data_IF_534525348082
#
_entry.id   IF_534525348082
#
_cell.length_a   1.000
_cell.length_b   1.000
_cell.length_c   1.000
_cell.angle_alpha   90.00
_cell.angle_beta   90.00
_cell.angle_gamma   90.00
#
_symmetry.space_group_name_H-M   'P 1'
#
loop_
_entity.id
_entity.type
_entity.pdbx_description
1 polymer ?
#
# COMPACT_ATOMS: atom_id res chain seq x y z
N UNK A 1 10.80 -28.25 11.92
CA UNK A 1 10.22 -28.33 12.88
C UNK A 1 9.95 -27.02 13.83
N UNK A 2 8.36 -26.59 13.30
CA UNK A 2 7.63 -25.32 13.72
C UNK A 2 7.84 -25.29 15.51
N UNK A 3 8.09 -24.02 16.08
CA UNK A 3 7.79 -24.00 17.34
C UNK A 3 6.83 -23.90 17.80
N UNK A 4 6.47 -24.98 18.35
CA UNK A 4 4.89 -24.71 19.24
C UNK A 4 4.51 -23.34 19.96
N UNK A 5 4.30 -22.78 19.83
CA UNK A 5 4.25 -20.81 20.41
C UNK A 5 3.28 -21.59 21.65
N UNK A 6 4.02 -22.07 22.99
CA UNK A 6 3.72 -22.41 24.11
C UNK A 6 2.32 -21.02 24.44
N UNK A 7 1.27 -21.44 24.12
CA UNK A 7 -0.04 -20.39 24.67
C UNK A 7 0.69 -19.52 26.27
N UNK A 8 1.12 -18.09 25.84
CA UNK A 8 1.16 -17.52 27.06
C UNK A 8 -0.35 -17.27 27.69
N UNK A 9 -0.56 -17.84 28.83
CA UNK A 9 -1.64 -17.18 29.57
C UNK A 9 -1.47 -15.54 30.29
N UNK A 10 -2.30 -15.01 30.23
CA UNK A 10 -2.31 -13.59 30.62
C UNK A 10 -2.10 -13.91 32.33
N UNK A 11 -1.47 -12.84 32.85
CA UNK A 11 -1.69 -12.54 34.38
C UNK A 11 -2.76 -12.55 35.20
N UNK A 12 -4.08 -13.20 34.52
CA UNK A 12 -4.84 -13.72 35.19
C UNK A 12 -5.32 -14.83 35.44
N UNK A 13 -4.20 -15.82 34.77
CA UNK A 13 -4.06 -17.09 34.62
C UNK A 13 -5.40 -17.84 32.89
N UNK A 14 -6.13 -16.96 32.49
CA UNK A 14 -6.91 -17.27 31.35
C UNK A 14 -6.24 -17.29 29.85
N UNK A 15 -6.18 -18.20 29.63
CA UNK A 15 -5.93 -18.49 27.92
C UNK A 15 -7.05 -17.62 26.98
N UNK A 16 -6.56 -17.14 26.21
CA UNK A 16 -7.20 -16.26 25.00
C UNK A 16 -6.99 -16.68 23.76
N UNK A 17 -7.83 -17.65 23.41
CA UNK A 17 -7.33 -18.31 22.17
C UNK A 17 -7.28 -17.26 20.81
N UNK A 18 -6.66 -17.57 19.51
CA UNK A 18 -6.62 -16.99 18.22
C UNK A 18 -7.58 -17.36 17.39
N UNK A 19 -8.56 -18.26 17.86
CA UNK A 19 -9.51 -18.60 17.08
C UNK A 19 -10.61 -19.10 17.93
N UNK A 20 -12.06 -18.24 17.04
CA UNK A 20 -13.20 -19.48 18.04
C UNK A 20 -13.90 -20.65 17.36
N UNK A 21 -13.22 -21.28 16.84
CA UNK A 21 -12.96 -22.92 16.38
C UNK A 21 -14.03 -23.06 15.46
N UNK A 22 -14.44 -21.98 14.65
CA UNK A 22 -15.57 -22.10 13.89
C UNK A 22 -14.88 -22.44 12.40
N UNK A 23 -15.36 -23.15 11.17
CA UNK A 23 -14.44 -22.80 10.23
C UNK A 23 -14.69 -21.68 9.14
N UNK A 24 -13.62 -21.03 8.88
CA UNK A 24 -13.47 -19.55 8.35
C UNK A 24 -13.56 -20.32 6.37
N UNK A 25 -15.04 -20.36 6.27
CA UNK A 25 -15.22 -20.11 4.86
C UNK A 25 -16.05 -18.66 4.50
N UNK A 26 -14.84 -17.96 3.88
CA UNK A 26 -15.45 -16.54 3.23
C UNK A 26 -15.70 -17.10 1.78
N UNK A 27 -17.17 -16.11 1.07
CA UNK A 27 -16.63 -16.27 -0.01
C UNK A 27 -15.72 -14.92 -0.53
N UNK A 28 -15.34 -15.50 -2.09
CA UNK A 28 -14.63 -14.35 -2.98
C UNK A 28 -14.99 -13.04 -2.59
N UNK A 29 -16.76 -12.95 -2.72
CA UNK A 29 -17.39 -11.01 -2.10
C UNK A 29 -16.82 -10.88 -1.09
N UNK A 30 -16.57 -11.55 -0.31
CA UNK A 30 -16.56 -10.83 1.59
C UNK A 30 -15.07 -10.91 1.37
N UNK A 31 -14.12 -11.83 0.71
CA UNK A 31 -12.60 -11.89 1.07
C UNK A 31 -11.75 -10.99 0.35
N UNK A 32 -12.03 -10.18 -1.03
CA UNK A 32 -11.81 -9.21 -1.61
C UNK A 32 -12.12 -8.01 -0.96
N UNK A 33 -13.27 -7.76 -0.90
CA UNK A 33 -12.66 -6.05 -0.30
C UNK A 33 -12.48 -6.12 1.12
N UNK A 34 -12.30 -6.90 2.20
CA UNK A 34 -11.92 -6.97 3.16
C UNK A 34 -9.85 -6.77 3.16
N UNK A 35 -9.73 -7.58 2.04
CA UNK A 35 -8.26 -7.92 1.86
C UNK A 35 -7.72 -6.38 1.08
N UNK A 36 -8.22 -5.95 0.27
CA UNK A 36 -7.97 -4.82 -0.19
C UNK A 36 -8.17 -3.73 0.99
N UNK A 37 -9.01 -3.51 2.14
CA UNK A 37 -9.65 -2.16 2.87
C UNK A 37 -8.45 -2.22 3.70
N UNK A 38 -7.91 -3.61 4.44
CA UNK A 38 -6.69 -4.03 5.85
C UNK A 38 -5.89 -3.50 4.95
N UNK A 39 -5.11 -3.84 3.64
CA UNK A 39 -3.82 -3.30 2.77
C UNK A 39 -3.70 -2.16 2.50
N UNK A 40 -5.07 -1.31 1.77
CA UNK A 40 -4.97 -0.11 1.28
C UNK A 40 -4.44 0.68 2.61
N UNK A 41 -5.31 0.69 3.76
CA UNK A 41 -5.20 1.12 5.00
C UNK A 41 -3.87 1.28 5.80
N UNK A 42 -3.46 -0.50 5.80
CA UNK A 42 -2.12 -0.53 6.33
C UNK A 42 -1.18 0.54 5.44
N UNK A 43 -1.43 0.17 3.76
CA UNK A 43 -0.33 0.96 3.29
C UNK A 43 -0.54 2.34 3.96
N UNK A 44 -1.31 3.08 3.45
CA UNK A 44 -2.09 4.75 3.64
C UNK A 44 -1.32 5.20 4.69
N UNK A 45 -1.64 4.30 6.12
CA UNK A 45 -0.77 4.29 7.08
C UNK A 45 0.33 3.68 7.43
N UNK A 46 1.38 3.79 6.46
CA UNK A 46 2.51 2.85 6.60
C UNK A 46 3.95 3.76 7.19
N UNK A 47 3.67 5.18 7.07
CA UNK A 47 4.59 5.90 7.66
C UNK A 47 4.15 6.25 9.10
N UNK A 48 2.85 6.37 9.66
CA UNK A 48 2.30 5.74 11.12
C UNK A 48 2.73 4.56 11.74
N UNK A 49 3.99 4.62 12.75
CA UNK A 49 4.10 3.81 13.78
C UNK A 49 3.40 3.73 14.92
N UNK A 50 2.39 4.56 15.08
CA UNK A 50 0.83 4.81 15.42
C UNK A 50 -0.07 4.52 15.41
N UNK A 51 -0.14 4.21 14.36
CA UNK A 51 -1.41 3.23 13.90
C UNK A 51 -1.46 1.88 13.39
N UNK A 52 -2.11 1.19 13.75
CA UNK A 52 -2.01 -0.57 14.05
C UNK A 52 -3.67 -0.29 12.49
N UNK A 53 -3.23 -1.16 11.89
CA UNK A 53 -4.54 -1.68 10.86
C UNK A 53 -4.39 -3.57 11.30
N UNK A 54 -5.80 -4.25 11.54
CA UNK A 54 -5.85 -5.25 11.07
C UNK A 54 -7.39 -5.64 10.61
N UNK A 55 -7.80 -7.05 10.25
CA UNK A 55 -9.21 -7.51 10.16
C UNK A 55 -8.79 -8.72 10.52
N UNK A 56 -10.20 -9.34 10.88
CA UNK A 56 -10.10 -10.83 11.45
C UNK A 56 -9.50 -11.19 12.54
N UNK A 57 -9.15 -10.37 13.66
CA UNK A 57 -8.30 -11.11 14.44
C UNK A 57 -9.33 -10.38 16.03
N UNK A 58 -9.83 -11.79 17.06
CA UNK A 58 -10.16 -11.74 17.77
C UNK A 58 -9.47 -10.13 18.86
N UNK A 59 -10.87 -9.56 19.10
CA UNK A 59 -10.91 -8.46 20.09
C UNK A 59 -11.55 -8.92 21.37
N UNK A 60 -10.82 -9.33 22.23
CA UNK A 60 -11.09 -9.34 23.57
C UNK A 60 -11.44 -8.31 24.39
N UNK A 61 -12.39 -7.93 25.08
CA UNK A 61 -12.68 -6.84 25.60
C UNK A 61 -13.54 -6.77 27.18
N UNK A 62 -13.14 -8.28 27.49
CA UNK A 62 -13.37 -8.42 28.91
C UNK A 62 -12.29 -8.82 29.61
N UNK A 63 -11.33 -8.69 30.08
CA UNK A 63 -10.49 -9.58 31.02
C UNK A 63 -11.14 -10.19 32.06
N UNK A 64 -10.24 -11.87 32.21
CA UNK A 64 -11.01 -12.68 32.71
C UNK A 64 -11.91 -14.02 32.53
N UNK A 65 -12.55 -13.31 31.29
CA UNK A 65 -13.73 -14.24 30.22
C UNK A 65 -13.61 -14.26 28.63
N UNK A 66 -12.78 -15.25 28.14
CA UNK A 66 -12.44 -15.34 27.08
C UNK A 66 -13.24 -15.82 26.23
N UNK A 67 -14.60 -15.57 26.59
CA UNK A 67 -15.97 -16.11 25.79
C UNK A 67 -16.18 -14.43 25.37
N UNK A 68 -15.86 -13.40 25.50
CA UNK A 68 -16.38 -11.97 25.71
C UNK A 68 -15.13 -11.82 24.35
N UNK A 69 -15.71 -11.67 23.41
CA UNK A 69 -15.09 -11.22 22.10
C UNK A 69 -15.58 -10.90 20.87
N UNK A 70 -15.17 -10.16 20.44
CA UNK A 70 -15.75 -9.74 19.11
C UNK A 70 -14.45 -9.93 17.65
N UNK A 71 -14.97 -10.23 16.56
CA UNK A 71 -13.79 -10.17 15.43
C UNK A 71 -14.50 -9.33 14.37
N UNK A 72 -13.72 -7.86 14.40
CA UNK A 72 -14.11 -7.25 13.22
C UNK A 72 -13.22 -7.57 11.79
N UNK A 73 -14.12 -7.17 10.51
CA UNK A 73 -13.33 -7.67 9.06
C UNK A 73 -12.52 -7.14 9.30
N UNK A 74 -12.14 -5.43 9.53
CA UNK A 74 -11.50 -4.68 9.44
C UNK A 74 -11.53 -3.69 10.22
N UNK A 75 -10.37 -2.95 11.13
CA UNK A 75 -9.99 -2.23 11.86
C UNK A 75 -8.89 -1.39 11.99
N UNK A 76 -9.01 -0.28 12.49
CA UNK A 76 -8.05 0.88 12.99
C UNK A 76 -7.90 1.22 14.29
N UNK A 77 -6.78 1.28 14.50
CA UNK A 77 -6.06 1.77 16.18
C UNK A 77 -5.62 2.70 16.12
N UNK A 78 -5.79 4.16 16.04
CA UNK A 78 -4.52 5.32 16.23
C UNK A 78 -3.84 5.38 17.93
N UNK A 79 -3.27 5.25 17.79
CA UNK A 79 -2.21 5.57 19.24
C UNK A 79 -1.72 4.35 19.73
N UNK A 80 -1.54 3.21 19.14
CA UNK A 80 -0.87 1.80 19.18
C UNK A 80 0.17 1.78 18.83
N UNK A 81 1.38 0.93 19.17
CA UNK A 81 2.06 0.10 18.69
C UNK A 81 2.21 -0.87 17.69
N UNK A 82 2.30 0.11 16.48
CA UNK A 82 2.26 -1.11 15.47
C UNK A 82 3.47 -2.55 15.71
N UNK A 83 2.55 -3.59 15.69
CA UNK A 83 3.23 -4.87 15.49
C UNK A 83 1.99 -5.97 15.21
N UNK A 84 2.73 -7.07 15.05
CA UNK A 84 2.27 -8.37 15.01
C UNK A 84 1.20 -8.90 16.62
N UNK A 85 0.22 -9.23 16.03
CA UNK A 85 -1.02 -9.88 17.22
C UNK A 85 -1.45 -11.02 16.88
N UNK A 86 -1.84 -11.83 18.28
CA UNK A 86 -2.11 -12.66 17.69
C UNK A 86 -3.92 -13.10 18.09
N UNK A 87 -4.24 -11.84 18.91
CA UNK A 87 -5.32 -11.39 19.81
C UNK A 87 -5.06 -10.25 20.14
N UNK A 88 -6.34 -9.25 19.68
CA UNK A 88 -5.86 -7.50 20.42
C UNK A 88 -7.18 -8.08 21.90
N UNK A 89 -6.41 -7.77 22.89
CA UNK A 89 -7.09 -7.49 24.36
C UNK A 89 -6.90 -5.88 24.78
N UNK A 90 -7.95 -5.33 24.59
CA UNK A 90 -8.35 -4.00 25.40
C UNK A 90 -7.76 -3.50 26.57
N UNK A 91 -7.61 -4.28 27.28
CA UNK A 91 -6.71 -3.88 28.60
C UNK A 91 -5.30 -4.15 28.67
N UNK A 92 -5.01 -4.74 27.57
CA UNK A 92 -3.11 -4.92 27.28
C UNK A 92 -2.80 -3.58 26.25
N UNK A 93 -3.91 -3.49 25.46
CA UNK A 93 -3.52 -2.11 24.39
C UNK A 93 -4.05 -1.02 24.98
N UNK A 94 -4.85 -0.76 26.31
CA UNK A 94 -5.25 0.73 26.94
C UNK A 94 -6.46 1.05 26.27
N UNK A 95 -6.71 0.51 24.86
CA UNK A 95 -8.32 0.95 24.27
C UNK A 95 -8.69 -0.08 23.10
N UNK A 96 -10.08 0.35 22.69
CA UNK A 96 -10.51 0.06 21.52
C UNK A 96 -10.18 0.55 20.04
N UNK A 97 -10.49 -0.44 18.97
CA UNK A 97 -10.83 0.01 17.51
C UNK A 97 -11.08 1.76 18.11
N UNK A 98 -10.66 2.64 16.93
CA UNK A 98 -11.20 3.67 16.44
C UNK A 98 -12.50 3.69 15.47
N UNK A 99 -12.33 2.48 14.53
CA UNK A 99 -12.66 2.69 13.38
C UNK A 99 -12.86 0.78 12.99
N UNK A 100 -13.99 0.79 12.78
CA UNK A 100 -14.58 -0.48 12.26
C UNK A 100 -15.22 -0.98 11.01
N UNK A 101 -14.46 -1.44 9.95
CA UNK A 101 -15.39 -1.56 8.98
C UNK A 101 -16.19 -3.52 8.44
N UNK A 102 -17.17 -3.56 8.49
CA UNK A 102 -17.50 -5.21 8.11
C UNK A 102 -18.53 -4.95 6.51
N UNK A 103 -17.77 -6.37 6.40
CA UNK A 103 -18.77 -6.58 5.13
C UNK A 103 -19.56 -7.58 5.34
N UNK A 104 -20.74 -6.94 5.42
CA UNK A 104 -21.82 -7.69 5.43
C UNK A 104 -21.93 -9.09 4.49
N UNK A 105 -22.25 -10.20 5.04
CA UNK A 105 -23.12 -11.14 4.31
C UNK A 105 -24.19 -11.65 4.89
N UNK A 106 -24.82 -13.08 4.19
CA UNK A 106 -26.00 -13.14 4.33
C UNK A 106 -25.86 -14.31 5.98
N UNK A 107 -24.73 -14.34 6.52
CA UNK A 107 -24.73 -14.86 7.98
C UNK A 107 -24.81 -14.02 8.76
N UNK A 108 -23.95 -12.99 8.32
CA UNK A 108 -23.72 -11.86 9.51
C UNK A 108 -24.78 -10.68 9.70
N UNK A 109 -25.43 -10.93 8.39
CA UNK A 109 -25.99 -9.07 8.58
C UNK A 109 -26.61 -8.87 9.65
N UNK A 110 -27.44 -9.80 10.41
CA UNK A 110 -28.56 -9.60 11.37
C UNK A 110 -27.33 -8.91 12.34
N UNK A 111 -26.57 -9.66 13.03
CA UNK A 111 -25.50 -9.78 14.02
C UNK A 111 -24.97 -8.42 13.57
N UNK A 112 -24.33 -8.11 12.48
CA UNK A 112 -23.83 -6.34 11.96
C UNK A 112 -24.77 -5.47 12.17
N UNK A 113 -25.73 -6.07 11.67
CA UNK A 113 -26.87 -4.63 12.33
C UNK A 113 -27.23 -4.20 13.88
N UNK A 114 -27.61 -5.33 14.35
CA UNK A 114 -28.38 -5.00 16.04
C UNK A 114 -27.12 -5.45 16.59
N UNK A 115 -26.49 -6.74 16.68
CA UNK A 115 -25.80 -6.77 17.69
C UNK A 115 -24.15 -6.27 17.97
N UNK A 116 -23.50 -6.13 17.00
CA UNK A 116 -22.25 -5.75 16.78
C UNK A 116 -22.18 -3.70 16.88
N UNK A 117 -23.02 -3.26 16.17
CA UNK A 117 -23.27 -1.65 17.04
C UNK A 117 -23.13 -1.31 18.25
N UNK A 118 -23.67 -1.96 19.12
CA UNK A 118 -24.06 -1.53 20.54
C UNK A 118 -22.67 -2.42 21.14
N UNK A 119 -21.88 -3.68 20.51
CA UNK A 119 -20.72 -3.81 21.26
C UNK A 119 -19.47 -3.16 20.85
N UNK A 120 -19.25 -2.40 19.61
CA UNK A 120 -18.51 -1.12 19.36
C UNK A 120 -19.03 0.12 19.85
N UNK A 121 -20.10 0.25 19.88
CA UNK A 121 -20.45 1.50 20.92
C UNK A 121 -20.12 1.57 22.51
N UNK A 122 -20.70 0.43 23.01
CA UNK A 122 -19.66 0.33 24.35
C UNK A 122 -18.84 -0.23 24.57
N UNK A 123 -17.88 -0.16 23.30
CA UNK A 123 -15.86 0.04 23.34
C UNK A 123 -16.17 1.16 23.17
N UNK A 124 -16.44 2.31 22.50
CA UNK A 124 -16.53 3.80 22.49
C UNK A 124 -15.68 3.33 21.01
N UNK A 125 -15.71 2.53 19.91
CA UNK A 125 -15.53 2.60 18.60
C UNK A 125 -15.88 4.03 18.15
N UNK A 126 -15.21 5.14 17.97
CA UNK A 126 -15.77 5.91 17.02
C UNK A 126 -16.50 5.97 15.52
N UNK A 127 -16.11 5.20 15.00
CA UNK A 127 -16.93 5.29 13.05
C UNK A 127 -17.42 3.91 12.92
N UNK A 128 -18.19 3.30 13.23
CA UNK A 128 -18.62 2.05 12.66
C UNK A 128 -18.91 1.91 11.08
N UNK A 129 -18.89 1.42 10.25
CA UNK A 129 -18.90 0.86 8.73
C UNK A 129 -19.40 -0.40 8.73
N UNK A 130 -20.33 -0.51 7.46
CA UNK A 130 -21.17 -1.44 6.88
C UNK A 130 -21.16 -1.24 5.58
N UNK A 131 -20.36 -2.70 4.75
CA UNK A 131 -20.54 -2.52 3.58
C UNK A 131 -21.09 -4.13 2.89
N UNK A 132 -21.88 -3.90 1.81
CA UNK A 132 -22.70 -5.24 1.38
C UNK A 132 -21.86 -5.28 -0.03
N UNK A 133 -21.67 -6.55 -0.31
CA UNK A 133 -20.59 -6.44 -1.66
C UNK A 133 -21.54 -7.22 -2.67
N UNK A 134 -22.71 -7.52 -2.89
CA UNK A 134 -23.62 -8.07 -3.47
C UNK A 134 -24.75 -7.47 -3.52
N UNK A 135 -25.09 -6.31 -1.94
CA UNK A 135 -26.11 -5.55 -2.54
C UNK A 135 -27.62 -6.33 -2.43
N UNK A 136 -27.44 -7.59 -1.56
CA UNK A 136 -28.47 -8.27 -1.30
C UNK A 136 -29.32 -7.74 0.05
N UNK A 137 -28.49 -7.46 1.10
CA UNK A 137 -28.48 -7.30 2.93
C UNK A 137 -28.67 -6.24 2.79
N UNK A 138 -28.31 -4.74 2.39
CA UNK A 138 -28.15 -3.53 3.20
C UNK A 138 -28.62 -2.42 1.92
N UNK A 139 -29.41 -1.76 2.59
CA UNK A 139 -30.03 -0.24 1.53
C UNK A 139 -30.17 0.55 2.64
N UNK A 140 -29.11 1.48 2.11
CA UNK A 140 -27.86 1.15 0.68
C UNK A 140 -27.04 0.27 1.46
N UNK A 141 -26.34 -0.24 0.26
CA UNK A 141 -25.44 -1.48 0.12
C UNK A 141 -24.10 -0.76 1.19
N UNK A 142 -24.01 0.37 1.30
CA UNK A 142 -23.16 1.17 2.32
C UNK A 142 -23.98 1.78 3.74
N UNK A 143 -23.14 1.96 5.11
CA UNK A 143 -23.91 2.55 5.97
C UNK A 143 -23.03 2.82 6.53
N UNK A 144 -22.72 4.06 7.57
CA UNK A 144 -22.14 4.58 8.35
C UNK A 144 -23.05 5.12 9.76
N UNK A 145 -21.82 4.75 10.97
CA UNK A 145 -22.11 5.47 12.21
C UNK A 145 -21.12 6.01 13.15
N UNK A 146 -21.51 7.26 13.45
CA UNK A 146 -20.27 7.73 14.07
C UNK A 146 -21.08 7.90 15.99
N UNK A 147 -20.25 7.86 16.40
CA UNK A 147 -20.64 7.97 18.13
C UNK A 147 -20.87 9.10 18.62
N UNK A 148 -21.62 9.58 18.83
CA UNK A 148 -21.55 10.88 19.53
C UNK A 148 -22.39 10.92 20.93
N UNK A 149 -21.99 11.76 21.84
CA UNK A 149 -22.53 11.35 23.26
C UNK A 149 -22.79 10.31 24.27
N UNK A 150 -22.54 9.62 23.53
CA UNK A 150 -22.51 7.51 23.39
C UNK A 150 -23.69 6.91 22.87
N UNK A 151 -24.22 7.69 21.96
CA UNK A 151 -24.88 7.37 21.06
C UNK A 151 -24.55 7.05 19.51
N UNK A 152 -24.61 6.25 18.47
CA UNK A 152 -24.48 6.06 17.34
C UNK A 152 -25.58 7.16 16.74
N UNK A 153 -24.96 7.71 15.57
CA UNK A 153 -25.59 8.97 14.55
C UNK A 153 -25.38 8.03 12.91
N UNK A 154 -26.26 8.24 12.47
CA UNK A 154 -25.93 7.98 11.00
C UNK A 154 -24.91 8.63 10.28
N UNK A 155 -23.79 8.26 9.51
CA UNK A 155 -23.56 9.02 8.72
C UNK A 155 -24.15 9.01 7.53
N UNK A 156 -24.70 10.01 6.82
CA UNK A 156 -25.58 9.79 5.49
C UNK A 156 -24.49 9.71 4.52
N UNK A 157 -25.01 9.51 3.50
CA UNK A 157 -24.02 8.94 2.05
C UNK A 157 -24.42 9.95 1.12
N UNK A 158 -23.20 10.51 0.19
CA UNK A 158 -23.54 12.14 -0.36
C UNK A 158 -23.59 11.27 -1.76
N UNK A 159 -24.23 11.16 -2.76
CA UNK A 159 -24.09 11.08 -4.09
C UNK A 159 -22.65 11.55 -4.90
N UNK A 160 -22.00 10.86 -5.29
CA UNK A 160 -20.90 11.32 -6.71
C UNK A 160 -21.22 11.86 -7.64
N UNK A 161 -20.46 12.03 -8.36
CA UNK A 161 -20.90 13.11 -9.91
C UNK A 161 -20.41 11.72 -10.93
N UNK A 162 -21.00 10.93 -10.92
CA UNK A 162 -20.85 9.60 -12.14
C UNK A 162 -21.28 8.63 -11.51
N UNK A 163 -22.34 8.91 -10.71
CA UNK A 163 -23.18 7.71 -9.84
C UNK A 163 -21.91 6.92 -8.82
N UNK A 164 -22.79 6.36 -7.85
CA UNK A 164 -22.38 5.81 -6.51
C UNK A 164 -22.61 6.73 -5.36
N UNK A 165 -21.83 6.14 -4.17
CA UNK A 165 -21.81 7.05 -2.79
C UNK A 165 -20.65 7.03 -1.96
N UNK A 166 -20.62 8.22 -1.37
CA UNK A 166 -19.77 8.40 -0.38
C UNK A 166 -19.52 8.89 1.03
N UNK A 167 -19.36 8.36 1.52
CA UNK A 167 -19.00 8.53 2.93
C UNK A 167 -17.81 9.01 3.80
N UNK A 168 -18.12 10.01 4.71
CA UNK A 168 -16.47 10.35 5.18
C UNK A 168 -16.57 9.93 6.56
N UNK A 169 -15.05 9.45 6.42
CA UNK A 169 -14.64 8.74 7.96
C UNK A 169 -13.78 10.08 8.13
N UNK A 170 -13.81 10.90 9.38
CA UNK A 170 -13.28 12.41 9.99
C UNK A 170 -11.77 11.32 10.74
N UNK A 171 -12.28 10.06 11.26
CA UNK A 171 -11.30 9.52 12.37
C UNK A 171 -10.32 9.05 11.40
N UNK A 172 -10.43 8.46 9.81
CA UNK A 172 -9.48 7.70 8.79
C UNK A 172 -9.21 9.20 8.23
N UNK A 173 -9.69 10.05 8.32
CA UNK A 173 -9.24 11.40 7.41
C UNK A 173 -9.53 10.92 5.72
N UNK A 174 -10.20 9.77 5.31
CA UNK A 174 -10.26 9.34 3.97
C UNK A 174 -12.00 9.54 3.97
N UNK A 175 -12.49 9.03 2.88
CA UNK A 175 -14.20 8.70 2.19
C UNK A 175 -14.24 7.44 1.89
N UNK A 176 -15.28 7.02 2.83
CA UNK A 176 -15.55 5.24 1.57
C UNK A 176 -16.11 5.61 0.89
N UNK A 177 -15.99 5.31 -0.62
CA UNK A 177 -16.69 5.56 -1.73
C UNK A 177 -17.17 3.49 -1.96
N UNK A 178 -18.81 3.84 -2.73
CA UNK A 178 -19.11 3.16 -3.42
C UNK A 178 -19.29 3.21 -4.86
N UNK A 179 -18.40 2.70 -5.79
CA UNK A 179 -18.36 2.85 -6.81
C UNK A 179 -18.79 1.38 -7.52
N UNK A 180 -19.59 1.62 -8.41
CA UNK A 180 -19.89 0.23 -9.10
C UNK A 180 -20.36 -0.76 -8.60
N UNK A 181 -20.59 -1.00 -7.23
CA UNK A 181 -20.89 -1.87 -6.17
C UNK A 181 -19.62 -2.35 -5.43
N UNK A 182 -18.45 -1.80 -5.62
CA UNK A 182 -17.17 -1.68 -5.21
C UNK A 182 -16.82 -0.90 -3.97
N UNK A 183 -16.82 -1.73 -2.67
CA UNK A 183 -16.01 -0.73 -1.69
C UNK A 183 -14.77 -0.22 -2.26
N UNK A 184 -14.54 1.34 -2.26
CA UNK A 184 -12.89 2.24 -2.59
C UNK A 184 -12.76 3.00 -1.67
N UNK A 185 -11.68 3.42 -1.02
CA UNK A 185 -11.30 4.36 0.02
C UNK A 185 -10.57 5.60 -0.81
N UNK A 186 -11.05 6.39 -0.52
CA UNK A 186 -10.46 7.69 -1.16
C UNK A 186 -10.02 8.73 -0.72
N UNK A 187 -8.43 8.99 -0.99
CA UNK A 187 -7.99 10.51 -0.02
C UNK A 187 -8.56 11.67 -0.80
N UNK A 188 -9.10 12.02 0.22
CA UNK A 188 -9.97 13.49 -0.12
C UNK A 188 -8.36 14.50 -0.51
N UNK A 189 -7.47 14.57 0.10
CA UNK A 189 -5.94 15.63 -0.01
C UNK A 189 -5.34 15.11 -1.23
N UNK A 190 -5.11 13.56 -1.29
CA UNK A 190 -4.55 13.00 -2.74
C UNK A 190 -5.20 13.04 -3.97
N UNK A 191 -6.58 13.39 -3.93
CA UNK A 191 -7.39 13.44 -5.10
C UNK A 191 -7.28 12.18 -5.34
N UNK A 192 -7.07 10.92 -4.89
CA UNK A 192 -6.87 9.63 -5.56
C UNK A 192 -7.72 8.33 -4.51
N UNK A 193 -7.94 7.10 -5.51
CA UNK A 193 -8.59 6.33 -4.52
C UNK A 193 -6.98 5.76 -3.67
N UNK A 194 -7.29 5.31 -2.97
CA UNK A 194 -6.22 4.09 -2.13
C UNK A 194 -6.12 2.86 -3.31
N UNK A 195 -4.94 2.26 -3.55
CA UNK A 195 -4.64 1.36 -4.53
C UNK A 195 -4.81 -0.07 -3.91
N UNK A 196 -5.63 -1.10 -4.71
CA UNK A 196 -5.79 -1.91 -4.87
C UNK A 196 -4.65 -2.66 -5.09
N UNK A 197 -4.14 -4.18 -5.28
CA UNK A 197 -2.67 -4.62 -5.30
C UNK A 197 -3.09 -5.09 -6.50
N UNK A 198 -4.08 -5.10 -7.30
CA UNK A 198 -3.76 -5.41 -9.36
C UNK A 198 -3.37 -3.58 -9.93
N UNK A 199 -3.84 -2.57 -9.12
CA UNK A 199 -3.64 -1.36 -9.45
C UNK A 199 -2.11 -1.00 -9.07
N UNK A 200 -1.51 -1.71 -7.71
CA UNK A 200 -0.47 -1.73 -7.13
C UNK A 200 0.85 -1.81 -8.52
N UNK A 201 0.87 -3.11 -8.39
CA UNK A 201 1.06 -4.21 -9.38
C UNK A 201 1.30 -3.68 -10.53
N UNK A 202 0.35 -2.81 -11.69
CA UNK A 202 0.39 -2.39 -12.86
C UNK A 202 1.42 -1.09 -12.62
N UNK A 203 1.24 -0.08 -11.42
CA UNK A 203 1.93 1.18 -11.47
C UNK A 203 3.58 1.01 -11.25
N UNK A 204 3.54 -0.25 -10.30
CA UNK A 204 5.09 -0.41 -10.04
C UNK A 204 5.40 -0.91 -11.78
N UNK A 205 5.06 -1.83 -12.41
CA UNK A 205 5.15 -2.61 -14.00
C UNK A 205 5.49 -1.06 -14.18
N UNK A 206 4.51 -0.27 -14.72
CA UNK A 206 4.82 0.90 -15.52
C UNK A 206 5.95 1.97 -14.90
N UNK A 207 6.20 2.06 -13.65
CA UNK A 207 7.23 2.76 -13.50
C UNK A 207 8.62 1.94 -13.74
N UNK A 208 8.98 0.84 -13.54
CA UNK A 208 10.05 -0.29 -13.78
C UNK A 208 9.97 -0.22 -15.53
N UNK A 209 9.15 0.02 -16.51
CA UNK A 209 9.17 -0.21 -17.78
C UNK A 209 9.59 1.56 -17.87
N UNK A 210 9.37 2.41 -17.74
CA UNK A 210 9.71 3.61 -17.48
C UNK A 210 11.03 3.82 -17.60
N UNK A 211 11.52 3.63 -16.17
CA UNK A 211 12.75 3.67 -15.99
C UNK A 211 13.83 2.85 -16.89
N UNK A 212 13.58 1.22 -17.33
CA UNK A 212 14.55 0.77 -18.38
C UNK A 212 14.12 1.05 -19.53
N UNK A 213 13.57 1.96 -19.60
CA UNK A 213 13.14 2.77 -21.02
C UNK A 213 14.00 4.50 -20.88
N UNK A 214 14.10 4.67 -20.24
CA UNK A 214 14.89 6.11 -19.96
C UNK A 214 16.40 5.65 -19.66
N UNK A 215 16.85 4.29 -18.95
CA UNK A 215 18.13 3.74 -19.01
C UNK A 215 18.51 3.84 -20.56
N UNK A 216 17.46 2.76 -21.30
CA UNK A 216 17.77 2.34 -22.65
C UNK A 216 18.33 4.31 -23.41
N UNK A 217 17.28 4.76 -23.59
CA UNK A 217 17.47 6.20 -24.36
C UNK A 217 18.42 6.64 -23.96
N UNK A 218 19.01 6.81 -22.31
CA UNK A 218 20.28 7.31 -22.11
C UNK A 218 21.44 6.91 -22.41
N UNK A 219 21.58 5.48 -22.29
CA UNK A 219 22.83 4.53 -23.29
C UNK A 219 22.55 4.89 -24.94
N UNK A 220 21.70 4.78 -25.42
CA UNK A 220 21.69 5.31 -26.44
C UNK A 220 22.13 6.42 -27.17
N UNK A 221 21.68 7.55 -26.37
CA UNK A 221 22.19 9.36 -26.46
C UNK A 221 24.06 9.12 -26.28
N UNK A 222 23.98 8.62 -25.39
CA UNK A 222 25.71 7.89 -25.08
C UNK A 222 26.34 7.63 -25.80
N UNK A 223 26.05 6.92 -26.24
CA UNK A 223 26.44 6.04 -27.59
C UNK A 223 26.82 7.13 -29.08
N UNK A 224 25.73 7.67 -28.68
CA UNK A 224 25.73 8.46 -30.07
C UNK A 224 26.91 10.07 -29.94
N UNK A 225 26.58 10.06 -28.48
CA UNK A 225 27.75 11.36 -28.57
C UNK A 225 28.93 10.44 -28.19
N UNK A 226 29.50 9.34 -28.15
CA UNK A 226 31.01 8.82 -28.57
C UNK A 226 31.17 8.87 -29.52
N UNK A 227 29.81 8.56 -30.67
CA UNK A 227 30.26 8.21 -32.09
C UNK A 227 30.29 10.09 -32.65
N UNK A 228 29.97 10.67 -32.25
CA UNK A 228 29.57 12.24 -32.44
C UNK A 228 31.08 12.69 -32.05
N UNK A 229 31.25 12.50 -30.94
CA UNK A 229 32.89 12.90 -30.20
C UNK A 229 34.12 12.45 -31.10
N UNK A 230 34.18 10.83 -31.49
CA UNK A 230 35.04 10.23 -32.14
C UNK A 230 34.59 11.04 -33.70
N UNK A 231 33.97 11.12 -34.16
CA UNK A 231 33.84 11.80 -36.20
C UNK A 231 34.63 13.10 -35.37
N UNK A 232 33.90 13.76 -34.84
CA UNK A 232 34.72 14.78 -34.67
C UNK A 232 36.04 15.27 -34.33
N UNK A 233 36.33 14.37 -33.59
CA UNK A 233 38.04 13.83 -33.36
C UNK A 233 38.30 13.69 -34.87
N UNK A 234 38.04 12.71 -35.22
CA UNK A 234 38.88 12.01 -36.28
C UNK A 234 38.28 13.40 -37.57
N UNK A 235 36.93 14.04 -37.83
CA UNK A 235 37.37 15.43 -38.83
C UNK A 235 37.97 16.16 -38.18
N UNK A 236 38.87 16.37 -36.79
CA UNK A 236 39.30 17.59 -36.64
C UNK A 236 40.94 17.02 -36.83
N UNK A 237 41.26 15.59 -36.67
CA UNK A 237 42.46 14.99 -36.82
C UNK A 237 42.76 15.04 -38.22
N UNK A 238 41.79 14.75 -39.04
CA UNK A 238 41.94 14.95 -40.81
C UNK A 238 42.43 16.51 -41.31
N UNK A 239 41.29 16.98 -40.29
CA UNK A 239 41.83 18.76 -40.98
C UNK A 239 42.69 19.13 -40.49
N UNK A 240 43.57 19.03 -39.04
CA UNK A 240 44.61 19.35 -38.68
C UNK A 240 46.05 18.35 -39.56
N UNK A 241 45.64 17.24 -40.33
CA UNK A 241 46.39 16.78 -41.14
C UNK A 241 46.96 17.66 -42.53
N UNK A 242 45.18 17.78 -42.89
CA UNK A 242 45.43 18.23 -44.05
C UNK A 242 45.95 20.05 -44.02
N UNK A 243 45.85 20.54 -42.71
CA UNK A 243 46.38 22.09 -42.12
C UNK A 243 48.37 21.62 -42.20
N UNK A 244 48.04 20.21 -41.86
CA UNK A 244 50.00 20.41 -41.90
C UNK A 244 50.65 20.33 -42.81
N UNK A 245 49.47 19.40 -43.89
CA UNK A 245 50.29 19.37 -45.44
C UNK A 245 50.25 20.58 -46.42
N UNK A 246 49.55 21.20 -45.69
CA UNK A 246 49.38 22.95 -46.32
C UNK A 246 50.35 23.54 -45.81
N UNK A 247 50.47 23.75 -44.67
CA UNK A 247 51.42 24.27 -43.75
C UNK A 247 52.79 23.33 -43.16
N UNK A 248 53.06 22.41 -43.95
CA UNK A 248 54.81 22.98 -44.36
C UNK A 248 55.76 23.72 -44.72
N UNK A 249 54.54 25.14 -44.64
CA UNK A 249 55.53 26.51 -44.75
C UNK A 249 54.83 27.16 -43.40
N UNK A 250 54.37 26.80 -42.64
CA UNK A 250 53.56 27.26 -41.25
C UNK A 250 53.85 26.88 -39.69
N UNK A 251 55.17 26.35 -39.90
CA UNK A 251 55.71 26.08 -37.92
C UNK A 251 54.65 26.53 -36.81
N UNK A 252 53.82 27.74 -37.07
CA UNK A 252 53.54 28.58 -35.43
C UNK A 252 51.81 27.82 -35.29
N UNK A 253 51.58 26.55 -36.38
CA UNK A 253 50.21 26.23 -36.39
C UNK A 253 50.00 25.23 -35.25
N UNK A 254 50.90 24.18 -35.25
CA UNK A 254 51.05 23.13 -34.57
C UNK A 254 50.59 23.03 -33.16
N UNK A 255 51.05 24.02 -32.49
CA UNK A 255 50.88 23.95 -31.00
C UNK A 255 49.41 24.09 -30.59
N UNK A 256 48.52 25.55 -31.40
CA UNK A 256 47.01 25.35 -31.20
C UNK A 256 46.77 24.27 -31.58
N UNK A 257 46.73 23.58 -32.41
CA UNK A 257 45.79 22.36 -32.72
C UNK A 257 45.83 21.45 -31.84
N UNK A 258 47.30 21.07 -31.14
CA UNK A 258 47.55 20.10 -30.14
C UNK A 258 46.48 20.75 -28.79
N UNK A 259 46.70 21.68 -28.22
CA UNK A 259 45.43 22.17 -27.22
C UNK A 259 43.84 21.96 -27.79
N UNK A 260 43.70 21.75 -28.71
CA UNK A 260 41.94 21.74 -28.88
C UNK A 260 41.63 20.53 -29.44
N UNK A 261 42.56 19.82 -29.57
CA UNK A 261 42.76 18.04 -29.67
C UNK A 261 42.90 17.44 -28.09
N UNK A 262 43.56 18.03 -26.99
CA UNK A 262 43.04 17.81 -25.33
C UNK A 262 41.87 18.50 -25.16
N UNK A 263 41.47 19.43 -25.48
CA UNK A 263 40.00 19.90 -24.94
C UNK A 263 39.50 19.25 -25.44
N UNK A 264 38.82 19.04 -26.41
CA UNK A 264 37.93 17.82 -27.11
C UNK A 264 38.05 16.33 -26.19
N UNK A 265 39.26 15.77 -25.94
CA UNK A 265 39.36 14.65 -24.86
C UNK A 265 38.62 14.97 -23.79
N UNK A 266 38.91 15.94 -22.89
CA UNK A 266 38.79 16.55 -21.63
C UNK A 266 37.21 16.54 -21.50
N UNK A 267 36.79 17.30 -22.88
CA UNK A 267 35.09 16.94 -22.99
C UNK A 267 34.51 15.85 -22.97
N UNK A 268 34.90 14.92 -23.61
CA UNK A 268 34.34 13.67 -24.07
C UNK A 268 34.68 12.59 -22.61
N UNK A 269 35.61 13.17 -21.97
CA UNK A 269 35.85 12.01 -20.82
C UNK A 269 34.99 12.59 -19.54
N UNK A 270 34.91 14.27 -19.90
CA UNK A 270 33.68 14.37 -18.75
C UNK A 270 32.08 14.27 -18.97
N UNK A 271 32.34 14.24 -20.08
CA UNK A 271 30.54 13.28 -20.84
C UNK A 271 30.26 11.96 -20.81
N UNK A 272 30.90 11.27 -20.80
CA UNK A 272 31.15 9.84 -20.93
C UNK A 272 31.07 9.74 -18.79
N UNK A 273 31.70 10.30 -17.97
CA UNK A 273 31.30 10.11 -16.57
C UNK A 273 29.99 10.81 -15.86
N UNK A 274 29.70 11.97 -17.11
CA UNK A 274 28.06 12.18 -16.55
C UNK A 274 27.36 11.33 -17.16
N UNK A 275 27.60 10.28 -18.05
CA UNK A 275 26.56 9.50 -18.48
C UNK A 275 26.83 8.34 -17.78
N UNK A 276 27.80 7.42 -17.22
CA UNK A 276 27.68 6.37 -16.55
C UNK A 276 26.93 6.84 -14.93
N UNK A 277 26.80 7.91 -14.08
CA UNK A 277 26.13 8.90 -13.91
C UNK A 277 24.28 8.51 -13.79
N UNK A 278 24.51 9.08 -14.43
CA UNK A 278 22.71 8.95 -15.30
C UNK A 278 22.55 7.66 -14.73
N UNK A 279 23.07 6.19 -16.17
CA UNK A 279 22.68 5.15 -16.39
C UNK A 279 22.41 4.48 -14.33
N UNK A 280 23.72 4.86 -13.30
CA UNK A 280 23.67 3.79 -12.36
C UNK A 280 22.49 4.44 -11.17
N UNK A 281 21.95 5.77 -11.87
CA UNK A 281 20.59 6.53 -11.28
C UNK A 281 19.55 5.85 -11.57
N UNK A 282 19.68 5.74 -12.83
CA UNK A 282 18.01 4.67 -13.58
C UNK A 282 18.32 3.34 -12.84
N UNK A 283 19.68 3.08 -12.63
CA UNK A 283 19.30 1.23 -12.16
C UNK A 283 18.83 1.36 -10.66
N UNK A 284 19.22 2.61 -10.04
CA UNK A 284 18.47 2.69 -8.56
C UNK A 284 17.16 3.04 -8.12
N UNK A 285 16.69 3.32 -9.22
CA UNK A 285 15.43 3.62 -9.41
C UNK A 285 14.41 1.97 -9.79
N UNK A 286 14.96 1.41 -10.62
CA UNK A 286 14.49 -0.32 -11.36
C UNK A 286 14.81 -0.85 -10.16
N UNK A 287 15.81 -0.34 -9.56
CA UNK A 287 15.78 -1.64 -8.04
C UNK A 287 14.50 -1.62 -6.93
N UNK A 288 14.49 0.37 -6.71
CA UNK A 288 13.29 0.79 -5.88
C UNK A 288 11.99 0.64 -6.33
N UNK A 289 11.70 0.46 -7.36
CA UNK A 289 10.68 0.00 -8.08
C UNK A 289 10.12 -1.79 -8.03
N UNK A 290 11.28 -2.69 -7.94
CA UNK A 290 11.22 -3.93 -7.85
C UNK A 290 10.60 -4.03 -6.39
N UNK A 291 11.45 -3.69 -5.71
CA UNK A 291 11.35 -3.86 -3.72
C UNK A 291 10.12 -3.24 -3.39
N UNK A 292 9.18 -2.02 -4.01
CA UNK A 292 7.91 -2.22 -3.58
C UNK A 292 6.83 -2.75 -4.53
N UNK A 293 7.30 -3.77 -5.28
CA UNK A 293 6.61 -5.04 -6.26
C UNK A 293 6.22 -5.91 -4.89
N UNK A 294 7.86 -6.13 -4.74
CA UNK A 294 7.57 -7.28 -3.52
C UNK A 294 6.84 -6.83 -2.65
N UNK A 295 6.97 -5.48 -2.13
CA UNK A 295 6.05 -5.63 -0.51
C UNK A 295 4.86 -5.54 -0.66
N UNK A 296 4.41 -5.08 -1.87
CA UNK A 296 3.02 -5.31 -2.27
C UNK A 296 2.39 -7.06 -2.24
N UNK A 297 3.05 -7.93 -3.06
CA UNK A 297 3.37 -9.12 -3.16
C UNK A 297 3.35 -9.62 -1.74
N UNK A 298 3.70 -9.27 -0.89
CA UNK A 298 3.94 -9.98 0.22
C UNK A 298 2.67 -9.09 1.33
N UNK A 299 2.03 -8.29 1.43
CA UNK A 299 1.24 -7.07 1.43
C UNK A 299 -0.14 -8.18 1.27
N UNK A 300 -0.25 -8.64 0.15
CA UNK A 300 -1.50 -9.25 -0.77
C UNK A 300 -1.34 -10.84 0.13
N UNK A 301 -0.33 -11.76 0.40
CA UNK A 301 -0.31 -13.22 1.32
C UNK A 301 -0.91 -12.77 2.27
N UNK A 302 -0.64 -11.47 2.99
CA UNK A 302 -1.04 -11.80 4.49
C UNK A 302 -2.33 -11.34 4.66
N UNK A 303 -2.99 -10.46 3.81
CA UNK A 303 -4.41 -10.52 3.31
C UNK A 303 -5.32 -12.03 3.46
N UNK A 304 -4.61 -12.67 2.20
CA UNK A 304 -5.44 -14.09 1.82
C UNK A 304 -5.12 -14.91 3.48
N UNK A 305 -3.81 -15.06 3.86
CA UNK A 305 -3.92 -15.79 5.70
C UNK A 305 -4.98 -15.41 6.22
N UNK A 306 -4.65 -13.73 6.70
CA UNK A 306 -6.09 -13.01 7.46
C UNK A 306 -7.72 -13.10 6.84
N UNK A 307 -7.82 -13.91 5.60
CA UNK A 307 -8.92 -13.83 5.48
C UNK A 307 -9.39 -15.67 5.80
N UNK A 308 -8.42 -15.97 5.44
CA UNK A 308 -8.29 -17.72 5.86
C UNK A 308 -8.59 -18.25 6.96
N UNK A 309 -8.05 -17.52 7.88
CA UNK A 309 -7.68 -17.06 9.26
C UNK A 309 -9.55 -16.65 9.79
N UNK A 310 -10.32 -15.87 9.19
CA UNK A 310 -11.38 -15.58 9.45
C UNK A 310 -12.69 -16.46 9.04
N UNK A 311 -12.01 -16.95 7.80
CA UNK A 311 -12.88 -18.38 7.25
C UNK A 311 -12.97 -19.15 8.29
N UNK A 312 -11.93 -20.09 9.43
CA UNK A 312 -11.22 -20.42 10.01
C UNK A 312 -12.61 -20.47 11.45
N UNK A 313 -12.68 -19.10 11.93
CA UNK A 313 -13.24 -18.45 12.90
C UNK A 313 -14.36 -17.99 12.84
N UNK A 314 -15.08 -17.59 11.52
CA UNK A 314 -16.42 -17.35 11.58
C UNK A 314 -18.01 -18.36 11.23
N UNK A 315 -16.67 -19.80 11.00
CA UNK A 315 -17.77 -21.26 11.44
C UNK A 315 -18.34 -21.53 12.60
N UNK A 316 -17.28 -21.10 13.55
CA UNK A 316 -17.37 -21.38 15.02
C UNK A 316 -18.75 -20.74 15.44
N UNK A 317 -19.54 -19.70 15.08
CA UNK A 317 -20.33 -19.14 16.02
C UNK A 317 -21.85 -19.44 15.43
N UNK A 318 -22.42 -20.87 15.08
CA UNK A 318 -23.57 -21.46 14.83
C UNK A 318 -23.54 -22.93 15.41
N UNK A 319 -23.96 -23.05 16.77
CA UNK A 319 -24.91 -24.01 17.45
C UNK A 319 -25.39 -22.84 17.94
#
# INVERSE_FOLDING_TARGET
>A
MGAVLEAEEDDDGVFYPDTDGEPMAESDFQRKPLTYAVEALALHFADRPDVYVSGNLLIYYKKGDNTVSVAPDVFVVFGVTKRDRNTYKTWVEGKAPDVVIEITSRKTRLRDEREKPEIYRQLGVDEYFQYDPTGDYLSPQIKGRRLDGGAYDWIFPRRLKGGGLAMESYVLGLELHLVRGELRLYDVRRKSYLQNYAEAVDAHKKARNKARSATRARSKAEKQREIEAQARAEAEAQRAEAERQREIEAQARTEAEARQAAEARARAEADAHAAEAEAHAAEAEAQRAAEAQARTEAEARLQEMEAEIQRLRGGAGRV
#
